data_IF_212066474208
#
_entry.id   IF_212066474208
#
_cell.length_a   1.000
_cell.length_b   1.000
_cell.length_c   1.000
_cell.angle_alpha   90.00
_cell.angle_beta   90.00
_cell.angle_gamma   90.00
#
_symmetry.space_group_name_H-M   'P 1'
#
loop_
_entity.id
_entity.type
_entity.pdbx_description
1 polymer ?
#
# COMPACT_ATOMS: atom_id res chain seq x y z
N UNK A 1 22.16 -51.91 21.69
CA UNK A 1 22.12 -50.74 21.62
C UNK A 1 22.86 -49.37 20.81
N UNK A 2 22.64 -49.88 19.52
CA UNK A 2 22.74 -49.30 18.58
C UNK A 2 21.48 -48.65 17.31
N UNK A 3 20.31 -49.02 17.92
CA UNK A 3 19.16 -48.94 16.66
C UNK A 3 18.06 -47.14 17.58
N UNK A 4 18.99 -46.67 18.46
CA UNK A 4 18.00 -46.28 19.40
C UNK A 4 18.36 -44.36 19.13
N UNK A 5 19.80 -44.30 18.97
CA UNK A 5 20.49 -43.03 18.51
C UNK A 5 19.96 -42.13 17.34
N UNK A 6 19.58 -42.88 15.76
CA UNK A 6 19.40 -42.57 14.71
C UNK A 6 18.10 -41.89 14.95
N UNK A 7 16.76 -42.04 16.00
CA UNK A 7 15.38 -41.90 15.66
C UNK A 7 15.68 -40.51 16.49
N UNK A 8 16.51 -40.04 17.05
CA UNK A 8 16.18 -38.57 18.08
C UNK A 8 17.01 -37.43 17.02
N UNK A 9 17.74 -37.96 16.30
CA UNK A 9 18.24 -36.90 15.41
C UNK A 9 17.74 -36.69 14.48
N UNK A 10 17.11 -37.52 13.90
CA UNK A 10 16.27 -37.11 12.56
C UNK A 10 15.12 -36.48 13.07
N UNK A 11 14.16 -36.49 14.33
CA UNK A 11 13.71 -35.67 14.61
C UNK A 11 13.87 -34.23 14.91
N UNK A 12 14.87 -34.15 15.38
CA UNK A 12 15.48 -32.95 15.55
C UNK A 12 15.83 -32.05 13.96
N UNK A 13 16.09 -32.32 13.08
CA UNK A 13 16.51 -32.17 12.19
C UNK A 13 15.16 -31.53 11.38
N UNK A 14 13.71 -32.37 11.41
CA UNK A 14 12.61 -32.08 11.31
C UNK A 14 11.77 -31.06 11.87
N UNK A 15 12.26 -30.66 13.34
CA UNK A 15 12.11 -29.69 13.74
C UNK A 15 12.76 -28.47 13.95
N UNK A 16 13.42 -28.19 13.27
CA UNK A 16 14.62 -27.46 12.86
C UNK A 16 14.52 -26.49 11.52
N UNK A 17 14.10 -27.37 10.43
CA UNK A 17 13.87 -27.15 9.12
C UNK A 17 12.21 -26.51 9.23
N UNK A 18 11.12 -27.18 9.81
CA UNK A 18 9.83 -26.89 10.15
C UNK A 18 10.08 -25.18 10.61
N UNK A 19 11.18 -24.99 11.82
CA UNK A 19 10.86 -23.78 12.32
C UNK A 19 11.42 -22.75 10.84
N UNK A 20 12.90 -23.06 10.79
CA UNK A 20 13.16 -22.38 9.75
C UNK A 20 12.28 -21.99 8.16
N UNK A 21 11.80 -23.15 7.70
CA UNK A 21 10.68 -22.43 6.57
C UNK A 21 9.33 -22.12 7.40
N UNK A 22 9.24 -22.16 8.34
CA UNK A 22 8.12 -21.11 8.61
C UNK A 22 8.69 -19.78 9.10
N UNK A 23 9.79 -19.41 9.69
CA UNK A 23 10.59 -18.21 9.64
C UNK A 23 11.01 -17.45 8.28
N UNK A 24 11.48 -18.40 7.22
CA UNK A 24 11.43 -17.75 5.91
C UNK A 24 10.08 -17.41 5.10
N UNK A 25 8.85 -17.97 5.58
CA UNK A 25 8.26 -18.14 4.78
C UNK A 25 7.00 -16.77 5.59
N UNK A 26 7.11 -16.54 6.95
CA UNK A 26 6.39 -15.75 7.49
C UNK A 26 6.91 -14.17 7.96
N UNK A 27 7.82 -14.14 7.67
CA UNK A 27 8.90 -12.23 8.07
C UNK A 27 8.54 -11.91 9.26
N UNK A 28 8.84 -10.95 10.03
CA UNK A 28 8.68 -10.73 10.87
C UNK A 28 7.41 -10.12 11.18
N UNK A 29 6.47 -10.00 12.25
CA UNK A 29 5.44 -9.49 12.59
C UNK A 29 5.07 -8.15 12.25
N UNK A 30 3.73 -8.40 11.82
CA UNK A 30 2.67 -7.29 11.09
C UNK A 30 1.64 -6.45 12.13
N UNK A 31 1.57 -6.25 13.21
CA UNK A 31 0.60 -6.09 14.41
C UNK A 31 -0.40 -5.16 13.59
N UNK A 32 -1.80 -5.46 13.73
CA UNK A 32 -2.80 -4.19 13.65
C UNK A 32 -3.78 -3.95 14.51
N UNK A 33 -3.75 -2.70 15.21
CA UNK A 33 -5.00 -2.28 15.51
C UNK A 33 -5.92 -1.57 15.33
N UNK A 34 -5.96 -1.04 14.21
CA UNK A 34 -6.40 -0.52 13.30
C UNK A 34 -6.90 -0.37 11.81
N UNK A 35 -7.70 0.25 11.67
CA UNK A 35 -7.89 0.71 10.20
C UNK A 35 -8.10 1.97 9.30
N UNK A 36 -7.57 2.96 8.51
CA UNK A 36 -8.00 3.76 7.56
C UNK A 36 -8.79 3.38 6.87
N UNK A 37 -9.70 4.56 6.18
CA UNK A 37 -10.89 3.99 5.50
C UNK A 37 -10.62 5.10 4.75
N UNK A 38 -10.65 5.02 3.56
CA UNK A 38 -10.89 6.55 2.14
C UNK A 38 -12.05 6.71 1.57
N UNK A 39 -13.11 7.64 1.32
CA UNK A 39 -14.07 7.67 0.55
C UNK A 39 -14.93 8.77 0.65
N UNK A 40 -16.29 9.02 0.29
CA UNK A 40 -16.91 9.99 0.75
C UNK A 40 -16.83 10.53 2.37
N UNK A 41 -17.93 11.34 2.61
CA UNK A 41 -18.35 11.49 3.68
C UNK A 41 -19.06 10.60 4.67
N UNK A 42 -20.56 10.45 3.69
CA UNK A 42 -21.18 9.13 3.62
C UNK A 42 -20.56 7.67 3.72
N UNK A 43 -19.14 7.86 2.99
CA UNK A 43 -18.94 6.57 3.13
C UNK A 43 -18.27 6.27 4.58
N UNK A 44 -17.54 7.06 4.86
CA UNK A 44 -16.93 7.42 6.02
C UNK A 44 -17.72 6.98 7.39
N UNK A 45 -19.29 7.77 7.42
CA UNK A 45 -19.48 8.43 8.63
C UNK A 45 -20.93 6.44 8.58
N UNK A 46 -21.34 5.89 7.57
CA UNK A 46 -21.42 4.50 7.84
C UNK A 46 -20.59 3.73 8.25
N UNK A 47 -19.29 3.47 7.83
CA UNK A 47 -18.63 2.56 8.50
C UNK A 47 -18.20 2.92 10.18
N UNK A 48 -17.75 4.24 10.16
CA UNK A 48 -17.90 4.79 11.87
C UNK A 48 -18.85 4.18 12.64
N UNK A 49 -20.46 4.07 12.40
CA UNK A 49 -21.66 4.04 12.57
C UNK A 49 -21.44 2.89 12.68
N UNK A 50 -20.92 1.92 12.17
CA UNK A 50 -20.27 0.44 12.29
C UNK A 50 -19.92 -0.21 13.08
N UNK A 51 -18.77 1.06 13.67
CA UNK A 51 -17.99 0.39 15.40
C UNK A 51 -18.15 1.28 16.51
N UNK A 52 -19.52 2.29 16.34
CA UNK A 52 -19.93 2.58 17.39
C UNK A 52 -19.66 2.52 18.69
N UNK A 53 -20.60 1.28 18.49
CA UNK A 53 -20.71 0.48 20.35
C UNK A 53 -19.42 -0.49 20.54
N UNK A 54 -18.22 0.04 20.27
CA UNK A 54 -16.71 -0.86 20.09
C UNK A 54 -15.96 -0.17 21.18
N UNK A 55 -16.31 1.47 21.27
CA UNK A 55 -15.70 1.91 21.94
C UNK A 55 -14.14 2.57 21.35
N UNK A 56 -14.39 2.30 20.21
CA UNK A 56 -13.00 2.66 19.08
C UNK A 56 -12.75 4.11 19.60
N UNK A 57 -11.40 4.40 18.65
CA UNK A 57 -11.13 5.80 18.58
C UNK A 57 -10.88 5.80 17.43
N UNK A 58 -11.54 7.14 16.96
CA UNK A 58 -11.32 8.02 15.49
C UNK A 58 -11.17 9.23 15.74
N UNK A 59 -10.38 9.38 14.47
CA UNK A 59 -9.12 10.64 13.79
C UNK A 59 -10.23 10.61 12.08
N UNK A 60 -10.22 11.82 12.05
CA UNK A 60 -10.53 12.45 10.87
C UNK A 60 -9.35 13.38 10.04
N UNK A 61 -9.18 13.06 8.46
CA UNK A 61 -8.07 13.65 7.78
C UNK A 61 -8.86 13.46 6.21
N UNK A 62 -7.90 14.21 5.29
CA UNK A 62 -8.37 14.58 4.10
C UNK A 62 -6.80 14.01 3.43
N UNK A 63 -6.69 14.00 2.22
CA UNK A 63 -5.83 13.49 1.41
C UNK A 63 -6.13 14.03 -0.18
N UNK A 64 -5.62 13.93 -1.07
CA UNK A 64 -5.86 14.04 -2.29
C UNK A 64 -5.15 13.00 -2.80
N UNK A 65 -5.94 11.85 -3.95
CA UNK A 65 -5.24 10.58 -4.60
C UNK A 65 -5.28 11.45 -5.79
N UNK A 66 -3.78 11.63 -6.22
CA UNK A 66 -3.39 11.54 -7.49
C UNK A 66 -3.73 10.14 -8.78
N UNK A 67 -3.61 10.43 -9.90
CA UNK A 67 -3.81 8.85 -10.13
C UNK A 67 -3.64 9.17 -11.64
N UNK A 68 -2.28 8.72 -12.06
CA UNK A 68 -2.04 9.01 -13.99
C UNK A 68 -2.16 8.08 -14.67
N UNK A 69 -2.68 7.99 -15.68
CA UNK A 69 -3.27 7.00 -16.47
C UNK A 69 -1.88 6.67 -17.60
N UNK A 70 -1.07 5.98 -17.91
CA UNK A 70 -0.24 5.45 -18.62
C UNK A 70 -0.65 4.68 -19.96
N UNK A 71 -0.72 5.51 -20.76
CA UNK A 71 -1.00 4.35 -21.97
C UNK A 71 0.05 4.46 -22.80
N UNK A 72 0.42 2.94 -22.71
CA UNK A 72 2.12 2.83 -23.50
C UNK A 72 0.67 2.38 -24.96
N UNK A 73 1.56 2.91 -26.01
CA UNK A 73 1.28 2.12 -27.10
C UNK A 73 2.36 1.24 -27.77
N UNK A 74 1.52 0.40 -27.67
CA UNK A 74 2.24 -0.82 -28.17
C UNK A 74 2.11 -0.61 -29.92
N UNK A 75 3.66 -1.38 -30.79
CA UNK A 75 3.51 -1.34 -32.21
C UNK A 75 2.70 -1.90 -32.68
N UNK A 76 2.50 -2.80 -33.91
CA UNK A 76 1.73 -4.14 -34.00
C UNK A 76 2.76 -5.06 -34.26
N UNK A 77 4.20 -4.99 -34.56
CA UNK A 77 4.99 -5.80 -33.96
C UNK A 77 5.14 -6.04 -32.89
N UNK A 78 5.46 -5.57 -32.23
CA UNK A 78 5.67 -5.42 -30.55
C UNK A 78 4.49 -6.21 -29.80
N UNK A 79 3.02 -5.79 -30.35
CA UNK A 79 1.81 -6.85 -29.76
C UNK A 79 1.81 -8.63 -30.19
N UNK A 80 2.17 -8.66 -31.90
CA UNK A 80 2.47 -9.74 -32.37
C UNK A 80 3.52 -10.82 -31.54
N UNK A 81 4.57 -10.41 -31.65
CA UNK A 81 5.96 -10.72 -30.85
C UNK A 81 5.08 -11.45 -29.41
N UNK A 82 4.84 -10.49 -28.13
CA UNK A 82 4.40 -10.89 -26.91
C UNK A 82 3.17 -12.21 -27.15
N UNK A 83 2.15 -12.07 -28.36
CA UNK A 83 1.11 -12.94 -28.70
C UNK A 83 1.94 -14.18 -28.95
N UNK A 84 3.06 -13.86 -29.46
CA UNK A 84 3.94 -15.38 -30.30
C UNK A 84 4.44 -15.89 -28.56
N UNK A 85 5.49 -15.16 -27.88
CA UNK A 85 5.89 -15.56 -26.75
C UNK A 85 4.67 -16.39 -26.06
N UNK A 86 3.41 -15.82 -25.95
CA UNK A 86 2.29 -16.43 -24.71
C UNK A 86 2.15 -17.40 -25.35
N UNK A 87 2.11 -17.66 -26.70
CA UNK A 87 1.41 -19.62 -27.15
C UNK A 87 2.49 -20.32 -26.78
N UNK A 88 4.34 -19.70 -27.05
CA UNK A 88 5.46 -20.40 -26.91
C UNK A 88 5.20 -20.84 -25.26
N UNK A 89 4.86 -20.50 -24.18
CA UNK A 89 4.86 -20.81 -22.64
C UNK A 89 3.81 -21.70 -22.66
N UNK A 90 3.21 -21.85 -23.85
CA UNK A 90 1.58 -22.53 -23.45
C UNK A 90 0.35 -22.19 -22.75
N UNK A 91 0.23 -20.36 -23.49
CA UNK A 91 -1.23 -19.73 -22.92
C UNK A 91 -1.97 -20.15 -23.66
N UNK A 92 -3.17 -20.73 -22.85
CA UNK A 92 -4.35 -21.30 -23.75
C UNK A 92 -5.39 -20.14 -23.60
N UNK A 93 -5.12 -19.25 -24.29
CA UNK A 93 -5.76 -18.20 -24.92
C UNK A 93 -6.13 -17.37 -26.21
N UNK A 94 -7.39 -17.40 -26.62
CA UNK A 94 -8.08 -17.11 -27.66
C UNK A 94 -7.35 -15.80 -28.27
N UNK A 95 -7.32 -15.88 -30.08
CA UNK A 95 -6.80 -14.15 -30.23
C UNK A 95 -7.39 -13.17 -29.51
N UNK A 96 -8.53 -13.06 -29.63
CA UNK A 96 -9.13 -11.88 -28.86
C UNK A 96 -8.77 -11.56 -27.59
N UNK A 97 -8.67 -12.84 -26.91
CA UNK A 97 -8.46 -12.16 -25.72
C UNK A 97 -6.80 -11.92 -25.18
N UNK A 98 -6.08 -12.63 -26.09
CA UNK A 98 -4.55 -11.51 -26.30
C UNK A 98 -4.65 -10.41 -26.78
N UNK A 99 -5.72 -9.72 -26.73
CA UNK A 99 -6.00 -8.48 -27.84
C UNK A 99 -6.67 -8.00 -26.48
N UNK A 100 -7.39 -8.15 -25.79
CA UNK A 100 -7.54 -7.63 -24.63
C UNK A 100 -6.88 -7.61 -23.73
N UNK A 101 -6.05 -8.50 -23.26
CA UNK A 101 -4.92 -8.72 -22.11
C UNK A 101 -3.45 -7.44 -22.57
N UNK A 102 -3.10 -7.62 -23.69
CA UNK A 102 -2.30 -6.68 -24.29
C UNK A 102 -2.78 -5.00 -24.34
N UNK A 103 -4.35 -4.67 -24.41
CA UNK A 103 -4.93 -3.24 -24.10
C UNK A 103 -4.88 -3.34 -22.57
N UNK A 104 -4.78 -4.05 -21.88
CA UNK A 104 -5.00 -3.84 -20.19
C UNK A 104 -3.48 -3.89 -20.11
N UNK A 105 -2.50 -4.27 -20.38
CA UNK A 105 -1.21 -4.56 -20.31
C UNK A 105 -0.67 -3.36 -20.58
N UNK A 106 -1.01 -2.69 -21.43
CA UNK A 106 -0.23 -1.35 -22.29
C UNK A 106 -0.89 -0.39 -21.23
N UNK A 107 -1.84 -0.73 -20.15
CA UNK A 107 -2.47 0.60 -19.23
C UNK A 107 -1.52 0.82 -17.57
N UNK A 108 -0.66 1.25 -17.85
CA UNK A 108 -0.39 1.42 -16.21
C UNK A 108 -0.59 2.50 -15.58
N UNK A 109 -0.76 2.61 -13.92
CA UNK A 109 -1.80 3.25 -13.68
C UNK A 109 -0.45 3.85 -12.35
N UNK A 110 0.56 5.24 -12.28
CA UNK A 110 0.80 6.25 -11.48
C UNK A 110 -0.23 6.08 -10.41
N UNK A 111 0.03 6.16 -8.90
CA UNK A 111 -0.58 6.75 -8.02
C UNK A 111 -0.09 7.41 -6.80
N UNK A 112 -0.14 8.31 -6.44
CA UNK A 112 0.16 9.37 -5.17
C UNK A 112 -0.87 9.70 -4.23
N UNK A 113 -0.29 9.66 -2.80
CA UNK A 113 -1.29 9.51 -1.48
C UNK A 113 -0.73 11.44 -1.41
N UNK A 114 -1.22 11.97 -1.69
CA UNK A 114 -1.32 13.36 -1.80
C UNK A 114 -1.44 14.22 -0.37
N UNK A 115 -0.68 14.32 0.84
CA UNK A 115 -1.25 14.63 2.03
C UNK A 115 -0.42 16.15 2.55
N UNK A 116 -0.87 17.16 3.25
CA UNK A 116 -0.08 18.31 3.97
C UNK A 116 1.07 17.59 4.84
N UNK A 117 2.05 18.51 5.34
CA UNK A 117 3.13 18.74 6.17
C UNK A 117 2.04 18.38 7.45
N UNK A 118 1.15 19.16 7.99
CA UNK A 118 0.18 19.08 9.00
C UNK A 118 -0.37 17.65 9.42
N UNK A 119 -1.10 17.06 8.33
CA UNK A 119 -1.46 15.62 8.29
C UNK A 119 -0.51 14.66 8.36
N UNK A 120 1.06 14.92 7.75
CA UNK A 120 1.97 13.93 7.80
C UNK A 120 2.66 14.11 9.15
N UNK A 121 2.32 15.31 9.94
CA UNK A 121 3.02 14.89 11.42
C UNK A 121 1.64 14.52 12.42
N UNK A 122 0.76 14.50 12.19
CA UNK A 122 -0.11 13.60 13.06
C UNK A 122 -0.30 11.76 12.57
N UNK A 123 0.08 12.14 11.11
CA UNK A 123 0.08 10.71 10.88
C UNK A 123 1.76 10.05 11.60
N UNK A 124 2.65 10.57 11.10
CA UNK A 124 3.57 10.18 12.23
C UNK A 124 3.67 10.00 13.53
N UNK A 125 3.03 10.99 14.24
CA UNK A 125 2.89 10.37 15.43
C UNK A 125 2.16 9.57 16.13
N UNK A 126 1.66 9.08 15.11
CA UNK A 126 0.67 7.66 15.58
C UNK A 126 0.84 6.39 14.55
N UNK A 127 2.76 6.31 14.40
CA UNK A 127 3.29 5.62 13.25
C UNK A 127 2.53 5.29 11.91
N UNK A 128 1.61 5.61 11.41
CA UNK A 128 1.01 5.47 10.33
C UNK A 128 1.77 5.39 9.09
N UNK A 129 2.94 6.51 8.97
CA UNK A 129 3.79 6.19 7.74
C UNK A 129 4.76 5.63 7.98
N UNK A 130 5.04 4.59 7.17
CA UNK A 130 5.78 3.21 7.22
C UNK A 130 6.82 3.30 6.31
N UNK A 131 8.18 2.50 6.43
CA UNK A 131 8.98 2.74 5.96
C UNK A 131 9.79 1.16 5.22
N UNK A 132 10.17 0.44 4.47
CA UNK A 132 11.04 -0.83 4.49
C UNK A 132 11.83 -1.11 5.70
N UNK A 133 11.74 -2.24 6.22
CA UNK A 133 12.79 -2.44 7.44
C UNK A 133 14.01 -2.58 6.82
N UNK A 134 14.60 -2.95 5.52
CA UNK A 134 15.38 -2.80 4.42
C UNK A 134 15.63 -1.59 3.65
N UNK A 135 16.57 -1.00 3.69
CA UNK A 135 16.86 -0.09 2.02
C UNK A 135 16.80 -0.89 0.55
N UNK A 136 17.60 -1.88 1.04
CA UNK A 136 17.46 -3.09 -0.45
C UNK A 136 16.05 -3.83 -0.55
N UNK A 137 15.12 -3.86 0.62
CA UNK A 137 14.17 -4.72 0.41
C UNK A 137 12.77 -4.12 -0.34
N UNK A 138 12.50 -4.76 -1.56
CA UNK A 138 10.78 -4.17 -2.10
C UNK A 138 9.82 -4.78 -1.17
N UNK A 139 10.18 -5.59 -0.15
CA UNK A 139 9.13 -6.36 0.89
C UNK A 139 8.05 -5.43 1.35
N UNK A 140 7.07 -5.81 1.28
CA UNK A 140 5.99 -5.31 2.08
C UNK A 140 6.13 -4.93 3.90
N UNK A 141 7.49 -5.82 3.99
CA UNK A 141 7.99 -5.91 5.46
C UNK A 141 8.84 -4.01 5.71
N UNK A 142 7.47 -3.27 7.37
CA UNK A 142 7.56 -1.99 7.01
C UNK A 142 7.60 -2.19 8.61
N UNK A 143 8.11 -0.90 9.02
CA UNK A 143 8.26 -0.28 10.36
C UNK A 143 7.83 0.87 10.07
N UNK A 144 6.81 1.83 11.06
CA UNK A 144 6.75 2.81 11.20
C UNK A 144 7.77 3.83 11.27
N UNK A 145 7.86 4.90 10.32
CA UNK A 145 8.69 6.25 10.25
C UNK A 145 8.56 6.70 11.98
N UNK A 146 10.35 6.94 12.49
CA UNK A 146 10.62 7.68 13.64
C UNK A 146 10.29 8.91 13.80
N UNK A 147 10.74 9.47 12.66
CA UNK A 147 11.14 10.86 12.33
C UNK A 147 11.47 11.33 10.52
N UNK A 148 10.84 12.44 10.60
CA UNK A 148 11.14 13.27 9.69
C UNK A 148 11.69 14.65 9.13
N UNK A 149 13.01 14.80 9.06
CA UNK A 149 13.60 15.61 9.29
C UNK A 149 13.16 16.88 8.22
N UNK A 150 13.06 16.61 7.15
CA UNK A 150 12.78 17.16 6.19
C UNK A 150 11.59 17.93 6.52
N UNK A 151 10.57 17.97 7.20
CA UNK A 151 8.83 18.29 7.45
C UNK A 151 9.45 19.59 8.12
N UNK A 152 10.50 20.16 8.56
CA UNK A 152 10.94 21.29 9.17
C UNK A 152 11.33 22.08 8.21
N UNK A 153 11.53 22.08 6.80
CA UNK A 153 11.26 22.73 5.51
C UNK A 153 10.15 23.15 4.97
N UNK A 154 10.63 24.39 4.26
CA UNK A 154 9.17 24.78 3.01
C UNK A 154 9.04 23.29 2.06
N UNK A 155 9.82 22.93 1.44
CA UNK A 155 10.15 22.14 0.32
C UNK A 155 9.05 21.20 0.39
N UNK A 156 8.35 20.76 -0.75
CA UNK A 156 7.61 19.99 -0.64
C UNK A 156 8.25 18.29 -0.83
N UNK A 157 7.74 17.54 -0.32
CA UNK A 157 8.75 16.19 0.09
C UNK A 157 8.18 15.03 -0.91
N UNK A 158 9.16 14.22 -1.66
CA UNK A 158 8.71 12.59 -2.43
C UNK A 158 9.74 11.72 -1.62
N UNK A 159 8.76 10.67 -1.63
CA UNK A 159 9.66 9.61 -1.06
C UNK A 159 9.56 8.41 -1.89
N UNK A 160 10.39 8.54 -2.72
CA UNK A 160 11.00 7.12 -3.65
C UNK A 160 12.00 6.33 -3.43
N UNK A 161 12.47 5.51 -3.63
CA UNK A 161 13.82 5.37 -3.28
C UNK A 161 14.82 5.03 -5.27
N UNK A 162 13.74 5.10 -5.98
CA UNK A 162 14.23 5.20 -7.38
C UNK A 162 12.91 6.24 -8.00
N UNK A 163 13.17 7.81 -7.99
CA UNK A 163 12.85 8.62 -9.29
C UNK A 163 13.13 7.92 -10.41
N UNK A 164 11.89 7.32 -11.62
CA UNK A 164 12.22 7.31 -12.79
C UNK A 164 12.45 8.82 -13.17
N UNK A 165 13.51 9.36 -14.59
CA UNK A 165 13.94 9.84 -14.88
C UNK A 165 12.53 10.75 -15.64
N UNK A 166 12.01 10.35 -16.34
CA UNK A 166 10.39 10.91 -16.15
C UNK A 166 9.48 11.30 -15.08
N UNK A 167 9.56 11.08 -14.14
CA UNK A 167 8.64 10.98 -12.91
C UNK A 167 9.07 12.05 -12.30
N UNK A 168 10.27 12.12 -12.17
CA UNK A 168 11.19 13.85 -11.36
C UNK A 168 12.12 14.17 -12.15
N UNK A 169 11.65 15.64 -13.08
CA UNK A 169 12.50 16.06 -14.05
C UNK A 169 12.50 17.61 -13.35
N UNK A 170 13.69 17.91 -13.52
CA UNK A 170 14.34 18.81 -13.22
C UNK A 170 13.70 19.19 -11.59
N UNK A 171 13.88 18.75 -11.02
CA UNK A 171 13.68 18.44 -9.55
C UNK A 171 11.88 18.70 -9.14
N UNK A 172 11.26 18.99 -10.32
CA UNK A 172 9.61 19.28 -10.20
C UNK A 172 9.15 17.07 -10.40
N UNK A 173 8.05 17.07 -9.53
CA UNK A 173 7.51 15.60 -9.87
C UNK A 173 5.91 16.01 -10.84
N UNK A 174 6.00 15.52 -11.52
CA UNK A 174 4.64 15.23 -12.61
C UNK A 174 3.29 14.57 -11.72
N UNK A 175 2.61 14.90 -11.19
CA UNK A 175 1.41 14.98 -10.47
C UNK A 175 -0.11 15.07 -11.70
N UNK A 176 0.11 14.43 -12.25
CA UNK A 176 -1.05 14.41 -13.27
C UNK A 176 -1.24 15.41 -14.12
N UNK A 177 -0.10 15.77 -14.91
CA UNK A 177 -0.02 16.72 -15.60
C UNK A 177 0.07 17.96 -14.89
N UNK A 178 0.40 18.28 -13.57
CA UNK A 178 1.15 19.09 -13.39
C UNK A 178 2.18 19.00 -12.45
N UNK A 179 3.31 19.82 -13.00
CA UNK A 179 5.03 20.15 -12.22
C UNK A 179 5.05 20.37 -11.17
N UNK A 180 5.20 19.42 -9.67
CA UNK A 180 5.09 20.53 -8.27
C UNK A 180 6.86 20.40 -8.39
N UNK A 181 7.51 21.43 -7.74
CA UNK A 181 8.50 21.61 -7.18
C UNK A 181 8.41 20.92 -5.90
N UNK A 182 9.73 19.49 -5.72
CA UNK A 182 9.94 18.48 -4.60
C UNK A 182 11.48 18.38 -4.43
N UNK A 183 11.39 18.34 -2.87
CA UNK A 183 12.79 17.37 -2.49
C UNK A 183 12.47 16.18 -2.95
N UNK A 184 13.05 15.53 -3.34
CA UNK A 184 13.06 13.72 -3.43
C UNK A 184 13.83 13.23 -2.45
N UNK A 185 13.81 12.73 -1.64
CA UNK A 185 14.43 11.49 -0.78
C UNK A 185 13.93 10.23 -1.19
N UNK A 186 15.62 9.46 -1.12
CA UNK A 186 15.89 7.60 -1.64
C UNK A 186 15.41 7.18 -0.32
N UNK A 187 14.02 7.16 -0.44
CA UNK A 187 13.49 6.38 0.54
C UNK A 187 12.19 6.18 0.11
N UNK A 188 11.44 4.68 0.35
CA UNK A 188 10.13 4.76 0.06
C UNK A 188 9.44 4.91 1.50
N UNK A 189 8.26 6.05 1.80
CA UNK A 189 7.56 5.72 2.68
C UNK A 189 6.31 5.56 2.11
N UNK A 190 5.46 5.23 2.80
CA UNK A 190 3.98 5.22 2.11
C UNK A 190 3.09 4.91 3.85
N UNK A 191 1.48 4.98 3.67
CA UNK A 191 0.56 4.67 4.66
C UNK A 191 0.30 3.21 4.96
N UNK A 192 0.67 3.11 6.32
CA UNK A 192 -0.09 1.65 7.02
C UNK A 192 0.32 0.34 5.82
N UNK A 193 0.20 -0.63 6.04
CA UNK A 193 1.08 -1.98 5.76
C UNK A 193 0.85 -1.91 4.40
N UNK A 194 0.16 -1.01 3.19
CA UNK A 194 -0.14 -1.38 1.65
C UNK A 194 -0.56 0.20 1.37
N UNK A 195 0.33 1.04 0.50
CA UNK A 195 -0.19 2.20 0.09
C UNK A 195 0.78 2.69 -1.51
N UNK A 196 -0.16 3.58 -2.10
CA UNK A 196 0.76 4.20 -3.15
C UNK A 196 2.11 5.06 -2.31
N UNK A 197 2.90 5.66 -3.13
CA UNK A 197 3.81 6.54 -2.53
C UNK A 197 3.06 7.83 -2.03
N UNK A 198 3.72 7.98 -0.59
CA UNK A 198 3.39 9.42 0.00
C UNK A 198 3.92 10.65 -0.63
N UNK A 199 3.52 12.15 -0.94
CA UNK A 199 3.91 13.16 -1.59
C UNK A 199 3.51 13.92 -0.56
N UNK A 200 4.44 14.34 0.50
CA UNK A 200 4.17 15.70 1.64
C UNK A 200 4.52 17.06 0.99
N UNK A 201 3.06 17.77 1.13
CA UNK A 201 2.99 19.41 0.37
C UNK A 201 2.84 20.20 1.40
N UNK A 202 3.32 21.70 1.03
CA UNK A 202 3.00 22.62 1.89
C UNK A 202 1.04 22.80 1.66
N UNK A 203 0.40 23.48 2.48
CA UNK A 203 -1.02 23.83 2.42
C UNK A 203 -1.23 24.48 1.11
N UNK A 204 -0.36 25.58 0.18
CA UNK A 204 -0.79 26.13 -0.84
C UNK A 204 -0.85 25.40 -2.18
N UNK A 205 0.47 24.59 -2.41
CA UNK A 205 0.38 23.31 -3.22
C UNK A 205 -0.82 22.33 -3.91
N UNK A 206 -0.82 22.17 -1.59
CA UNK A 206 -2.09 21.30 -1.45
C UNK A 206 -3.27 21.70 -2.44
N UNK A 207 -3.64 23.06 -2.08
CA UNK A 207 -4.62 23.78 -2.52
C UNK A 207 -5.12 23.68 -3.79
N UNK A 208 -3.85 24.08 -5.03
CA UNK A 208 -3.76 24.65 -6.21
C UNK A 208 -3.80 22.99 -6.90
N UNK A 209 -3.79 21.67 -6.37
CA UNK A 209 -4.11 20.42 -6.71
C UNK A 209 -5.24 20.19 -7.41
N UNK A 210 -5.85 19.57 -8.68
CA UNK A 210 -6.63 19.78 -9.29
C UNK A 210 -7.58 18.57 -8.69
N UNK A 211 -6.95 17.93 -7.98
CA UNK A 211 -7.56 16.17 -7.31
C UNK A 211 -8.45 16.93 -6.00
N UNK A 212 -9.67 15.85 -6.34
CA UNK A 212 -10.75 16.44 -5.23
C UNK A 212 -10.37 15.75 -3.85
N UNK A 213 -10.28 16.76 -2.65
CA UNK A 213 -9.81 15.47 -1.50
C UNK A 213 -11.01 14.80 -1.27
N UNK A 214 -10.30 13.64 -0.44
CA UNK A 214 -11.20 12.38 -0.29
C UNK A 214 -11.10 12.28 1.40
N UNK A 215 -12.15 12.10 1.88
CA UNK A 215 -11.64 11.83 3.50
C UNK A 215 -11.32 10.60 3.73
N UNK A 216 -10.85 10.68 4.84
CA UNK A 216 -9.85 9.69 5.56
C UNK A 216 -10.24 9.30 6.38
N UNK A 217 -10.74 8.34 7.38
CA UNK A 217 -10.67 8.63 8.90
C UNK A 217 -9.96 7.20 9.41
N UNK A 218 -9.39 6.95 10.96
CA UNK A 218 -8.99 6.63 11.56
C UNK A 218 -9.92 5.33 12.16
N UNK A 219 -10.11 4.65 12.11
CA UNK A 219 -10.76 3.82 13.63
C UNK A 219 -9.79 2.67 13.93
N UNK A 220 -9.78 3.12 15.27
CA UNK A 220 -8.49 2.62 16.17
C UNK A 220 -9.42 1.70 17.14
N UNK A 221 -8.82 0.19 17.01
CA UNK A 221 -9.87 -0.86 18.03
C UNK A 221 -9.21 -0.71 19.00
N UNK A 222 -10.30 -0.96 19.51
CA UNK A 222 -10.34 -1.02 21.31
C UNK A 222 -9.84 -2.33 22.08
N UNK A 223 -9.94 -3.46 21.41
CA UNK A 223 -9.59 -4.62 21.73
C UNK A 223 -8.74 -5.85 20.88
N UNK A 224 -9.40 -5.55 19.92
CA UNK A 224 -8.72 -6.50 18.29
C UNK A 224 -7.35 -5.86 17.97
N UNK A 225 -6.61 -7.12 18.34
CA UNK A 225 -5.19 -6.77 17.68
C UNK A 225 -5.12 -8.22 17.28
N UNK A 226 -4.45 -8.16 15.86
CA UNK A 226 -4.05 -9.81 14.76
C UNK A 226 -2.73 -8.56 13.40
N UNK A 227 -2.22 -10.23 13.45
CA UNK A 227 -0.86 -9.76 12.71
C UNK A 227 -1.64 -9.76 10.94
N UNK A 228 -1.46 -8.72 10.65
CA UNK A 228 -1.49 -8.19 9.07
C UNK A 228 -1.38 -9.46 7.88
N UNK A 229 -0.50 -10.60 8.35
CA UNK A 229 -0.20 -11.42 7.41
C UNK A 229 -1.27 -12.98 7.87
N UNK A 230 -2.02 -12.53 8.82
CA UNK A 230 -3.31 -13.36 8.91
C UNK A 230 -4.38 -12.99 8.40
N UNK A 231 -4.65 -13.40 6.92
CA UNK A 231 -5.39 -13.43 5.93
C UNK A 231 -7.07 -13.59 6.50
N UNK A 232 -7.54 -14.49 7.21
CA UNK A 232 -8.27 -14.66 7.81
C UNK A 232 -9.01 -13.86 8.48
N UNK A 233 -8.37 -12.66 8.90
CA UNK A 233 -8.53 -11.25 10.17
C UNK A 233 -8.76 -10.50 9.18
N UNK A 234 -8.19 -10.62 8.90
CA UNK A 234 -7.85 -8.86 7.38
C UNK A 234 -8.88 -9.82 6.88
N UNK A 235 -9.39 -10.31 5.99
CA UNK A 235 -11.08 -10.42 5.21
C UNK A 235 -12.03 -10.38 6.51
N UNK A 236 -11.92 -10.92 7.45
CA UNK A 236 -13.23 -10.31 8.23
C UNK A 236 -13.36 -9.04 8.58
N UNK A 237 -12.29 -8.35 8.81
CA UNK A 237 -12.73 -7.00 8.96
C UNK A 237 -13.09 -6.33 7.48
N UNK A 238 -12.43 -6.53 6.52
CA UNK A 238 -13.23 -6.41 5.12
C UNK A 238 -14.39 -6.66 5.14
N UNK A 239 -14.59 -7.98 5.19
CA UNK A 239 -16.68 -8.25 4.91
C UNK A 239 -17.00 -7.44 5.78
N UNK A 240 -16.69 -6.94 7.18
CA UNK A 240 -17.32 -6.19 7.86
C UNK A 240 -17.34 -5.14 7.62
N UNK A 241 -16.70 -4.02 6.95
CA UNK A 241 -16.58 -2.57 6.40
C UNK A 241 -17.67 -2.97 5.09
N UNK A 242 -17.40 -4.30 4.57
CA UNK A 242 -18.02 -4.38 2.68
C UNK A 242 -19.93 -4.11 3.04
N UNK A 243 -19.86 -4.49 4.71
CA UNK A 243 -21.63 -4.53 4.60
C UNK A 243 -22.35 -2.83 4.58
N UNK A 244 -21.58 -1.91 4.52
CA UNK A 244 -21.77 -0.58 4.71
C UNK A 244 -21.17 0.33 3.66
N UNK A 245 -20.34 0.11 2.70
CA UNK A 245 -19.27 0.43 2.10
C UNK A 245 -18.68 -0.76 1.08
N UNK A 246 -18.28 -0.93 -0.36
CA UNK A 246 -17.87 -1.51 -0.91
C UNK A 246 -16.22 -1.35 -1.27
N UNK A 247 -15.79 -2.46 -0.13
CA UNK A 247 -14.19 -1.98 -0.06
C UNK A 247 -13.21 -3.05 -0.99
N UNK A 248 -14.35 -4.36 -1.40
CA UNK A 248 -13.19 -5.03 -2.19
C UNK A 248 -13.04 -4.97 -3.83
N UNK A 249 -12.02 -5.23 -4.05
CA UNK A 249 -11.36 -4.77 -5.59
C UNK A 249 -12.18 -6.10 -6.06
N UNK A 250 -12.05 -6.44 -7.89
CA UNK A 250 -12.43 -7.32 -8.25
C UNK A 250 -12.07 -8.76 -8.30
N UNK A 251 -11.05 -9.05 -7.47
CA UNK A 251 -10.77 -10.49 -7.09
C UNK A 251 -11.18 -10.86 -5.52
N UNK A 252 -11.72 -9.65 -5.23
CA UNK A 252 -12.90 -9.75 -4.07
C UNK A 252 -11.51 -9.75 -2.63
N UNK A 253 -10.72 -9.22 -2.87
CA UNK A 253 -9.40 -9.08 -1.82
C UNK A 253 -9.81 -7.34 -1.49
N UNK A 254 -9.53 -6.94 -0.41
CA UNK A 254 -9.34 -5.26 -0.38
C UNK A 254 -9.14 -4.39 -0.98
N UNK A 255 -9.62 -3.76 -1.65
CA UNK A 255 -9.31 -2.22 -2.29
C UNK A 255 -8.27 -1.47 -1.84
N UNK A 256 -7.39 -1.52 -1.66
CA UNK A 256 -6.10 -0.67 -1.15
C UNK A 256 -5.99 0.43 -1.43
N UNK A 257 -6.93 1.32 -2.49
CA UNK A 257 -7.50 2.62 -2.17
C UNK A 257 -8.59 3.23 -1.48
N UNK A 258 -9.08 2.07 -0.76
CA UNK A 258 -10.12 2.22 0.29
C UNK A 258 -10.03 2.26 1.73
N UNK A 259 -9.32 1.34 1.81
CA UNK A 259 -8.82 0.54 3.36
C UNK A 259 -7.36 0.10 3.84
N UNK A 260 -7.26 0.94 4.34
CA UNK A 260 -5.74 0.30 4.96
C UNK A 260 -5.36 -0.12 6.20
N UNK A 261 -4.82 -1.09 6.26
CA UNK A 261 -4.49 -1.61 7.58
C UNK A 261 -3.12 -0.78 8.47
N UNK A 262 -3.10 -0.58 9.82
CA UNK A 262 -2.74 0.44 10.39
C UNK A 262 -1.92 -0.59 11.88
N UNK A 263 -1.02 0.15 12.22
CA UNK A 263 -0.16 -0.31 13.58
C UNK A 263 0.02 1.35 14.60
N UNK A 264 -1.19 1.12 15.09
CA UNK A 264 -1.21 3.05 15.68
C UNK A 264 -0.30 2.83 17.09
N UNK A 265 0.49 3.53 17.15
CA UNK A 265 1.22 4.24 18.37
C UNK A 265 0.77 4.54 19.37
N UNK A 266 0.88 4.56 20.40
CA UNK A 266 0.27 5.41 21.24
C UNK A 266 1.32 6.24 22.08
#
# INVERSE_FOLDING_TARGET
>A
MKKIIGFLVVTAIFIGIGFAVNRYINGPSQPVNGIMVSGTKENISAVKNLYKDQNVRTADYSYKLVTEIIKQELTTEQKEEIKKEWKEKGENMTEEEMDKQLDKSSVSKKQYAVITKSTAEKFLKKGIIRTPLSKEDSSMTSTPVKEIKELASEKNLFYRKKAEDEEVKDGNLNLNGQMIPVQHIEQNNWIGYFSSPIVIVNEETYKQLKEKEVSLSLIQFAKENFDYKNKNKVKKVVDYVSKVYAVKDENGEHDKDKIYFVEIQN
#
